data_IF_692018792382
#
_entry.id   IF_692018792382
#
_cell.length_a   1.000
_cell.length_b   1.000
_cell.length_c   1.000
_cell.angle_alpha   90.00
_cell.angle_beta   90.00
_cell.angle_gamma   90.00
#
_symmetry.space_group_name_H-M   'P 1'
#
loop_
_entity.id
_entity.type
_entity.pdbx_description
1 polymer ?
#
# COMPACT_ATOMS: atom_id res chain seq x y z
N UNK A 1 -19.84 -2.98 -17.67
CA UNK A 1 -18.71 -3.34 -16.34
C UNK A 1 -17.43 -2.56 -16.98
N UNK A 2 -16.80 -1.50 -16.33
CA UNK A 2 -15.65 -1.29 -16.86
C UNK A 2 -14.36 -2.53 -16.48
N UNK A 3 -13.43 -2.00 -17.38
CA UNK A 3 -12.46 -3.20 -17.44
C UNK A 3 -11.36 -2.70 -16.15
N UNK A 4 -11.05 -4.27 -15.32
CA UNK A 4 -10.06 -3.54 -14.39
C UNK A 4 -8.81 -4.69 -14.71
N UNK A 5 -7.37 -4.53 -14.93
CA UNK A 5 -6.44 -4.92 -15.13
C UNK A 5 -6.19 -5.46 -13.91
N UNK A 6 -5.80 -6.72 -13.61
CA UNK A 6 -5.04 -7.38 -11.99
C UNK A 6 -3.67 -7.71 -12.16
N UNK A 7 -2.95 -7.92 -11.66
CA UNK A 7 -1.47 -7.89 -11.46
C UNK A 7 -1.30 -8.80 -10.05
N UNK A 8 -0.90 -9.89 -9.73
CA UNK A 8 -0.81 -10.13 -8.80
C UNK A 8 1.07 -10.78 -8.73
N UNK A 9 1.46 -10.06 -7.58
CA UNK A 9 2.84 -10.30 -7.45
C UNK A 9 2.84 -11.18 -6.20
N UNK A 10 3.78 -11.94 -6.07
CA UNK A 10 4.80 -13.01 -5.15
C UNK A 10 6.00 -12.36 -4.87
N UNK A 11 6.86 -12.17 -3.71
CA UNK A 11 8.30 -12.06 -2.68
C UNK A 11 8.96 -11.29 -3.99
N UNK A 12 7.74 -9.70 -4.60
CA UNK A 12 8.25 -9.07 -5.26
C UNK A 12 9.15 -7.57 -4.26
N UNK A 13 9.89 -7.53 -4.33
CA UNK A 13 10.62 -5.65 -3.42
C UNK A 13 9.30 -5.04 -3.88
N UNK A 14 9.20 -3.93 -2.51
CA UNK A 14 8.20 -3.31 -2.96
C UNK A 14 8.87 -1.90 -3.51
N UNK A 15 10.06 -1.67 -3.52
CA UNK A 15 10.76 -0.64 -4.36
C UNK A 15 10.08 -1.24 -5.90
N UNK A 16 10.27 -2.19 -6.21
CA UNK A 16 9.74 -2.53 -7.59
C UNK A 16 8.59 -2.57 -8.16
N UNK A 17 7.75 -2.74 -6.92
CA UNK A 17 6.04 -2.49 -7.41
C UNK A 17 5.65 -1.43 -6.98
N UNK A 18 6.28 -0.26 -6.48
CA UNK A 18 6.10 1.01 -6.45
C UNK A 18 6.81 1.30 -7.74
N UNK A 19 7.86 1.24 -8.20
CA UNK A 19 8.18 1.55 -10.02
C UNK A 19 7.34 1.11 -10.85
N UNK A 20 6.58 -0.14 -10.62
CA UNK A 20 5.71 -0.80 -11.97
C UNK A 20 4.16 0.32 -11.36
N UNK A 21 4.34 0.40 -10.38
CA UNK A 21 2.43 1.26 -10.16
C UNK A 21 2.35 2.60 -10.43
N UNK A 22 4.11 3.38 -10.61
CA UNK A 22 4.13 4.88 -11.05
C UNK A 22 4.24 4.60 -12.63
N UNK A 23 4.57 3.91 -13.34
CA UNK A 23 4.83 3.21 -14.51
C UNK A 23 3.40 3.16 -15.31
N UNK A 24 2.26 2.27 -14.56
CA UNK A 24 1.31 1.78 -14.79
C UNK A 24 0.48 3.52 -14.70
N UNK A 25 0.67 3.77 -13.83
CA UNK A 25 -0.16 5.74 -13.93
C UNK A 25 0.17 6.26 -14.81
N UNK A 26 1.17 6.27 -15.36
CA UNK A 26 1.72 7.49 -15.88
C UNK A 26 1.75 7.14 -17.92
N UNK A 27 1.91 5.67 -18.20
CA UNK A 27 2.03 5.41 -19.15
C UNK A 27 0.67 4.91 -20.09
N UNK A 28 -0.21 3.65 -19.06
CA UNK A 28 -1.39 3.01 -19.39
C UNK A 28 -2.63 3.55 -20.05
N UNK A 29 -2.94 4.61 -19.38
CA UNK A 29 -4.15 4.91 -19.13
C UNK A 29 -5.29 4.15 -19.18
N UNK A 30 -5.18 3.04 -18.40
CA UNK A 30 -6.16 1.74 -17.59
C UNK A 30 -6.20 2.23 -16.59
N UNK A 31 -6.93 1.20 -16.06
CA UNK A 31 -7.30 0.87 -14.34
C UNK A 31 -6.49 -0.08 -14.35
N UNK A 32 -6.15 -0.44 -13.04
CA UNK A 32 -5.89 -1.85 -12.73
C UNK A 32 -5.19 -1.86 -10.89
N UNK A 33 -5.50 -3.01 -10.67
CA UNK A 33 -5.52 -3.63 -9.29
C UNK A 33 -4.04 -4.47 -9.21
N UNK A 34 -2.93 -4.03 -8.43
CA UNK A 34 -1.52 -4.47 -7.96
C UNK A 34 -2.14 -5.02 -6.88
N UNK A 35 -1.71 -6.60 -6.73
CA UNK A 35 -1.67 -7.08 -5.44
C UNK A 35 -0.29 -7.80 -5.41
N UNK A 36 0.41 -7.37 -3.60
CA UNK A 36 1.47 -8.06 -3.75
C UNK A 36 1.63 -8.76 -2.61
N UNK A 37 2.55 -10.01 -1.84
CA UNK A 37 2.43 -10.36 -0.97
C UNK A 37 4.06 -11.23 -0.72
N UNK A 38 4.72 -11.20 0.55
CA UNK A 38 5.87 -11.81 0.93
C UNK A 38 6.87 -10.91 0.23
N UNK A 39 6.47 -9.11 0.32
CA UNK A 39 7.72 -8.05 -0.01
C UNK A 39 8.71 -8.60 1.17
N UNK A 40 10.08 -8.93 0.53
CA UNK A 40 10.95 -8.64 1.83
C UNK A 40 11.21 -7.39 2.44
N UNK A 41 12.12 -7.57 3.69
CA UNK A 41 12.06 -5.84 4.55
C UNK A 41 12.68 -4.94 3.98
N UNK A 42 11.90 -3.59 4.12
CA UNK A 42 12.27 -2.23 3.69
C UNK A 42 11.81 -1.36 4.51
N UNK A 43 12.01 -0.37 4.37
CA UNK A 43 11.35 1.11 4.82
C UNK A 43 10.93 2.16 3.68
N UNK A 44 9.92 2.36 3.92
CA UNK A 44 9.13 3.34 2.58
C UNK A 44 8.54 4.38 3.08
N UNK A 45 9.66 5.74 3.18
CA UNK A 45 8.82 7.05 3.32
C UNK A 45 8.10 7.31 2.39
N UNK A 46 6.68 8.66 2.33
CA UNK A 46 6.12 9.18 1.77
C UNK A 46 7.21 10.65 1.15
N UNK A 47 6.80 10.61 -0.18
CA UNK A 47 7.05 12.20 -0.87
C UNK A 47 7.51 13.16 -0.25
N UNK A 48 7.05 13.72 0.55
CA UNK A 48 7.36 14.42 1.39
C UNK A 48 7.91 14.05 3.04
N UNK A 49 8.67 12.77 3.06
CA UNK A 49 9.07 12.76 4.17
C UNK A 49 10.77 13.20 4.17
N UNK A 50 11.27 13.69 5.22
CA UNK A 50 12.22 14.02 5.64
C UNK A 50 13.04 12.85 6.43
N UNK A 51 14.28 12.59 5.97
CA UNK A 51 14.94 11.19 6.42
C UNK A 51 15.37 11.20 8.35
N UNK A 52 15.68 12.91 8.35
CA UNK A 52 16.32 12.98 9.60
C UNK A 52 15.19 13.29 10.69
N UNK A 53 13.86 12.98 10.23
CA UNK A 53 12.80 13.44 11.29
C UNK A 53 12.27 12.08 11.43
N UNK A 54 12.37 11.32 10.53
CA UNK A 54 11.42 10.04 10.64
C UNK A 54 11.94 8.60 10.74
N UNK A 55 13.76 8.20 10.56
CA UNK A 55 14.74 7.40 10.72
C UNK A 55 15.60 7.32 11.68
N UNK A 56 15.66 6.51 12.37
CA UNK A 56 17.22 6.77 13.08
C UNK A 56 18.64 6.53 12.59
N UNK A 57 19.03 7.92 12.16
CA UNK A 57 20.42 7.43 11.05
C UNK A 57 21.34 6.86 11.61
N UNK A 58 21.71 6.38 13.18
CA UNK A 58 22.18 5.58 13.76
C UNK A 58 22.14 4.42 13.69
N UNK A 59 20.72 3.60 13.66
CA UNK A 59 20.60 2.44 13.25
C UNK A 59 20.10 1.94 11.61
N UNK A 60 20.11 2.96 10.97
CA UNK A 60 19.67 2.41 9.97
C UNK A 60 21.50 2.33 9.00
N UNK A 61 22.16 3.21 9.18
CA UNK A 61 23.38 3.18 8.94
C UNK A 61 24.05 1.71 8.12
N UNK A 62 24.07 0.68 9.12
CA UNK A 62 24.41 0.05 9.36
C UNK A 62 23.21 -1.37 8.98
N UNK A 63 22.09 -0.81 9.19
CA UNK A 63 20.82 -1.73 9.03
C UNK A 63 21.27 -2.42 6.92
N UNK A 64 20.70 -4.08 6.95
CA UNK A 64 20.35 -4.66 6.21
C UNK A 64 19.29 -4.66 4.99
N UNK A 65 18.32 -3.70 5.41
CA UNK A 65 17.49 -3.20 4.66
C UNK A 65 16.99 -1.96 3.98
N UNK A 66 16.62 -1.87 2.75
CA UNK A 66 16.68 -0.77 2.51
C UNK A 66 16.15 0.22 2.60
N UNK A 67 16.26 1.63 2.37
CA UNK A 67 15.39 2.92 2.60
C UNK A 67 14.68 3.71 1.16
N UNK A 68 13.19 3.35 0.81
CA UNK A 68 13.00 4.27 -0.36
C UNK A 68 11.86 5.24 0.16
N UNK A 69 12.18 6.03 -0.96
CA UNK A 69 11.48 7.34 -0.86
C UNK A 69 10.07 6.91 -2.26
N UNK A 70 8.76 6.67 -1.70
CA UNK A 70 7.96 6.40 -2.58
C UNK A 70 7.55 8.34 -3.27
N UNK A 71 6.63 7.32 -4.64
CA UNK A 71 5.60 8.64 -5.08
C UNK A 71 4.84 9.20 -4.82
N UNK A 72 3.90 8.42 -3.98
CA UNK A 72 2.83 8.86 -3.02
C UNK A 72 2.55 9.38 -1.72
N UNK A 73 1.80 10.37 -1.24
CA UNK A 73 1.93 11.03 -0.14
C UNK A 73 2.08 10.06 1.04
N UNK A 74 1.45 10.51 2.24
CA UNK A 74 1.56 9.90 3.63
C UNK A 74 2.70 9.36 4.33
N UNK A 75 2.71 8.64 5.16
CA UNK A 75 3.47 8.59 6.41
C UNK A 75 4.73 7.75 5.96
N UNK A 76 5.88 6.92 6.79
CA UNK A 76 6.48 6.37 6.54
C UNK A 76 5.89 4.89 7.16
N UNK A 77 6.20 3.91 6.71
CA UNK A 77 5.86 2.42 6.86
C UNK A 77 7.38 1.76 6.91
N UNK A 78 7.46 0.78 7.64
CA UNK A 78 8.03 -0.54 7.65
C UNK A 78 7.44 -1.51 7.00
N UNK A 79 7.58 -2.55 5.99
CA UNK A 79 7.46 -3.39 5.52
C UNK A 79 8.10 -4.80 5.59
N UNK A 80 7.79 -5.76 5.57
CA UNK A 80 7.83 -7.08 5.56
C UNK A 80 7.39 -8.22 4.49
N UNK A 81 7.88 -9.68 5.00
CA UNK A 81 7.07 -10.33 4.24
C UNK A 81 5.30 -10.62 4.46
N UNK A 82 5.20 -10.52 6.14
CA UNK A 82 3.85 -9.87 6.45
C UNK A 82 2.57 -8.90 6.33
N UNK A 83 3.73 -7.76 5.24
CA UNK A 83 2.58 -6.93 4.66
C UNK A 83 2.31 -7.38 3.56
N UNK A 84 1.06 -7.11 3.19
CA UNK A 84 -0.08 -7.46 2.19
C UNK A 84 -0.25 -5.96 1.54
N UNK A 85 0.24 -5.60 0.69
CA UNK A 85 0.01 -4.65 -0.72
C UNK A 85 -1.48 -5.01 -1.56
N UNK A 86 -2.14 -3.72 -1.39
CA UNK A 86 -3.33 -3.56 -2.41
C UNK A 86 -3.23 -2.42 -2.67
N UNK A 87 -3.26 -1.98 -4.09
CA UNK A 87 -2.97 -1.06 -5.05
C UNK A 87 -3.99 -0.66 -6.10
N UNK A 88 -5.10 0.36 -6.16
CA UNK A 88 -5.80 0.39 -6.89
C UNK A 88 -4.89 1.83 -7.68
N UNK A 89 -5.03 1.75 -9.32
CA UNK A 89 -4.89 3.05 -10.04
C UNK A 89 -5.79 2.81 -10.83
N UNK A 90 -6.78 4.23 -10.63
CA UNK A 90 -8.08 4.03 -11.59
C UNK A 90 -7.97 5.17 -12.28
N UNK A 91 -8.76 5.01 -13.21
CA UNK A 91 -9.54 6.00 -14.02
C UNK A 91 -10.50 6.80 -13.69
N UNK A 92 -10.24 8.28 -12.92
CA UNK A 92 -11.36 8.96 -12.75
C UNK A 92 -12.88 8.61 -13.17
N UNK A 93 -12.80 8.81 -14.49
CA UNK A 93 -13.82 8.58 -14.92
C UNK A 93 -14.77 7.20 -15.20
N UNK A 94 -14.35 5.86 -14.63
CA UNK A 94 -14.24 4.73 -13.95
C UNK A 94 -14.50 4.50 -12.62
N UNK A 95 -14.82 5.72 -11.52
CA UNK A 95 -15.14 5.45 -10.32
C UNK A 95 -16.15 6.53 -9.87
N UNK A 96 -17.44 6.63 -9.76
CA UNK A 96 -18.44 7.93 -9.61
C UNK A 96 -17.99 8.23 -8.82
N UNK A 97 -16.83 8.36 -7.84
CA UNK A 97 -16.63 9.62 -7.26
C UNK A 97 -15.68 10.98 -7.15
N UNK A 98 -15.56 11.95 -6.12
CA UNK A 98 -15.09 13.40 -6.57
C UNK A 98 -13.32 12.66 -6.33
N UNK A 99 -12.49 13.14 -7.17
CA UNK A 99 -11.02 12.71 -7.04
C UNK A 99 -10.34 12.94 -6.12
N UNK A 100 -10.56 13.51 -4.82
CA UNK A 100 -10.07 13.64 -3.58
C UNK A 100 -9.67 12.84 -2.35
N UNK A 101 -9.15 12.96 -1.78
CA UNK A 101 -8.08 11.84 -0.53
C UNK A 101 -9.65 11.08 0.13
N UNK A 102 -10.58 11.81 0.58
CA UNK A 102 -11.28 10.97 1.68
C UNK A 102 -12.72 10.53 0.69
N UNK A 103 -13.00 11.06 -0.20
CA UNK A 103 -14.45 10.13 -1.08
C UNK A 103 -13.22 8.88 -1.52
N UNK A 104 -11.98 9.05 -2.31
CA UNK A 104 -11.21 7.99 -2.52
C UNK A 104 -11.16 6.83 -1.30
N UNK A 105 -11.07 7.16 0.30
CA UNK A 105 -10.93 6.63 1.04
C UNK A 105 -12.26 5.83 1.12
N UNK A 106 -12.93 6.54 1.39
CA UNK A 106 -14.77 6.03 1.09
C UNK A 106 -14.86 4.47 0.83
N UNK A 107 -14.54 5.13 -0.48
CA UNK A 107 -14.79 3.97 -1.57
C UNK A 107 -13.87 2.75 -1.53
N UNK A 108 -12.38 2.93 -1.28
CA UNK A 108 -11.94 1.34 -1.09
C UNK A 108 -12.27 1.30 0.12
N UNK A 109 -12.52 1.86 1.21
CA UNK A 109 -13.06 1.28 2.51
C UNK A 109 -14.46 0.35 2.40
N UNK A 110 -15.30 1.20 1.86
CA UNK A 110 -16.21 0.25 1.42
C UNK A 110 -16.68 -1.03 0.53
N UNK A 111 -15.27 -0.96 -0.43
CA UNK A 111 -14.83 -2.13 -0.88
C UNK A 111 -14.77 -3.25 -0.19
N UNK A 112 -13.96 -2.62 0.45
CA UNK A 112 -12.58 -4.10 1.62
C UNK A 112 -14.12 -3.95 2.75
N UNK A 113 -14.88 -3.40 3.25
CA UNK A 113 -15.57 -4.14 4.10
C UNK A 113 -16.73 -5.04 3.80
N UNK A 114 -16.74 -4.91 2.59
CA UNK A 114 -18.09 -6.18 1.65
C UNK A 114 -17.43 -7.26 1.57
N UNK A 115 -16.08 -6.91 0.69
CA UNK A 115 -15.03 -7.97 0.25
C UNK A 115 -14.88 -8.64 1.22
N UNK A 116 -14.04 -8.51 2.40
CA UNK A 116 -13.56 -9.18 3.67
C UNK A 116 -14.72 -9.10 4.82
N UNK A 117 -15.69 -8.80 4.44
CA UNK A 117 -17.16 -9.27 5.79
C UNK A 117 -16.47 -9.00 7.58
N UNK A 118 -15.13 -8.46 7.51
CA UNK A 118 -15.19 -8.60 9.02
C UNK A 118 -15.97 -7.78 9.82
N UNK A 119 -16.72 -8.14 10.68
CA UNK A 119 -17.38 -7.39 11.70
C UNK A 119 -16.43 -6.30 12.63
N UNK A 120 -16.89 -5.01 12.41
CA UNK A 120 -15.87 -4.04 12.68
C UNK A 120 -14.89 -3.13 11.73
N UNK A 121 -14.99 -3.82 11.07
CA UNK A 121 -14.20 -3.38 9.52
C UNK A 121 -14.65 -1.40 9.42
N UNK A 122 -13.87 -1.04 9.42
CA UNK A 122 -14.45 0.64 8.99
C UNK A 122 -13.02 1.36 8.95
N UNK A 123 -13.18 2.29 8.13
CA UNK A 123 -12.32 3.42 7.67
C UNK A 123 -12.04 4.70 8.79
N UNK A 124 -11.61 5.31 9.93
CA UNK A 124 -10.33 5.95 10.63
C UNK A 124 -9.93 7.14 10.54
N UNK A 125 -10.11 8.06 10.00
CA UNK A 125 -9.58 9.01 9.37
C UNK A 125 -8.70 8.40 8.20
N UNK A 126 -7.13 7.94 8.11
CA UNK A 126 -6.92 7.65 6.73
C UNK A 126 -6.46 6.06 6.86
N UNK A 127 -6.91 5.42 8.07
CA UNK A 127 -6.28 4.47 8.61
C UNK A 127 -7.33 2.71 8.13
N UNK A 128 -7.36 2.26 7.61
CA UNK A 128 -8.29 1.05 8.10
C UNK A 128 -8.66 0.39 9.42
N UNK A 129 -9.28 0.10 10.13
CA UNK A 129 -9.60 -0.46 11.53
C UNK A 129 -10.46 -1.39 11.21
N UNK A 130 -9.89 -2.45 12.66
CA UNK A 130 -11.48 -3.11 13.50
C UNK A 130 -11.45 -3.07 14.84
N UNK A 131 -12.50 -2.83 14.65
CA UNK A 131 -13.01 -1.60 16.22
C UNK A 131 -12.09 -0.21 16.44
N UNK A 132 -10.99 -0.37 16.75
CA UNK A 132 -10.47 0.83 17.40
C UNK A 132 -9.16 0.52 17.02
N UNK A 133 -8.53 -0.80 16.64
CA UNK A 133 -7.23 -1.27 16.71
C UNK A 133 -7.01 -1.06 14.44
N UNK A 134 -5.98 -0.54 14.01
CA UNK A 134 -5.42 -0.38 12.97
C UNK A 134 -5.43 -1.89 12.06
N UNK A 135 -6.09 -1.91 11.35
CA UNK A 135 -5.06 -3.05 10.17
C UNK A 135 -4.34 -2.81 8.90
N UNK A 136 -4.65 -1.67 8.50
CA UNK A 136 -4.41 -0.60 7.20
C UNK A 136 -4.04 0.18 7.27
N UNK A 137 -2.82 0.68 6.64
CA UNK A 137 -2.80 2.15 6.08
C UNK A 137 -2.65 2.46 4.98
N UNK A 138 -3.26 3.84 4.62
CA UNK A 138 -3.48 4.05 2.89
C UNK A 138 -2.71 5.37 2.73
N UNK A 139 -2.09 5.32 1.00
CA UNK A 139 -0.82 5.88 0.64
C UNK A 139 -2.29 6.74 -0.87
N UNK A 140 -2.33 7.88 -1.07
CA UNK A 140 -2.72 8.31 -2.45
C UNK A 140 -1.29 9.29 -3.17
N UNK A 141 -1.94 9.36 -4.72
CA UNK A 141 -1.42 10.41 -5.12
C UNK A 141 -2.40 10.43 -6.56
N UNK A 142 -2.30 11.82 -6.78
CA UNK A 142 -4.24 12.11 -7.10
C UNK A 142 -3.20 12.64 -8.84
N UNK A 143 -3.46 12.66 -9.55
CA UNK A 143 -3.40 13.37 -11.03
C UNK A 143 -4.75 13.85 -11.47
N UNK A 144 -4.50 14.99 -12.94
CA UNK A 144 -5.63 15.38 -13.42
C UNK A 144 -6.76 14.02 -13.60
N UNK A 145 -6.21 13.16 -14.37
CA UNK A 145 -7.37 11.98 -14.86
C UNK A 145 -7.48 10.98 -14.45
N UNK A 146 -6.58 10.75 -13.56
CA UNK A 146 -6.34 9.27 -12.62
C UNK A 146 -6.24 9.70 -11.13
N UNK A 147 -6.04 8.45 -10.14
CA UNK A 147 -5.70 8.34 -9.06
C UNK A 147 -5.15 7.14 -8.88
N UNK A 148 -4.57 6.91 -7.77
CA UNK A 148 -3.66 5.91 -7.21
C UNK A 148 -4.51 5.91 -5.13
N UNK A 149 -5.08 4.66 -5.02
CA UNK A 149 -4.91 4.73 -3.79
C UNK A 149 -3.91 3.04 -3.29
N UNK A 150 -2.71 3.46 -2.39
CA UNK A 150 -2.77 2.40 -1.72
C UNK A 150 -2.89 1.46 -0.65
N UNK A 151 -3.23 0.78 -0.42
CA UNK A 151 -3.07 -0.05 0.93
C UNK A 151 -2.00 -0.88 1.55
N UNK A 152 -1.58 -0.40 2.50
CA UNK A 152 -0.79 -1.30 3.15
C UNK A 152 -1.55 -2.22 4.26
N UNK A 153 -1.98 -3.51 4.20
CA UNK A 153 -2.82 -4.34 5.39
C UNK A 153 -1.41 -5.05 6.32
N UNK A 154 -1.56 -4.87 7.37
CA UNK A 154 -0.44 -5.81 8.59
C UNK A 154 -1.66 -7.43 8.25
N UNK A 155 -0.96 -7.81 7.59
CA UNK A 155 -0.98 -9.35 7.72
C UNK A 155 -0.98 -9.90 9.31
N UNK A 156 0.45 -9.27 9.78
CA UNK A 156 1.05 -9.83 10.73
C UNK A 156 1.59 -8.39 11.14
N UNK A 157 2.71 -8.59 12.11
CA UNK A 157 3.49 -7.53 12.17
C UNK A 157 4.16 -8.07 13.55
N UNK A 158 5.82 -7.62 13.24
CA UNK A 158 7.14 -7.64 14.52
C UNK A 158 7.63 -5.80 14.87
N UNK A 159 7.14 -5.98 15.53
CA UNK A 159 7.90 -4.78 16.36
C UNK A 159 9.48 -4.45 16.14
N UNK A 160 10.31 -4.80 15.84
CA UNK A 160 11.48 -5.14 15.48
C UNK A 160 12.07 -4.41 15.02
N UNK A 161 11.65 -3.95 13.75
CA UNK A 161 11.79 -3.19 12.09
C UNK A 161 11.42 -1.93 12.72
N UNK A 162 10.36 -1.67 13.37
CA UNK A 162 9.66 -0.25 13.87
C UNK A 162 11.16 0.94 14.78
N UNK A 163 11.75 -0.27 14.90
CA UNK A 163 13.30 0.50 15.94
C UNK A 163 14.11 1.48 14.99
N UNK A 164 14.35 1.02 13.63
CA UNK A 164 14.66 2.18 12.71
C UNK A 164 14.04 3.35 12.50
N UNK A 165 12.56 3.88 13.38
CA UNK A 165 11.66 4.79 13.27
C UNK A 165 11.65 5.56 14.17
N UNK A 166 11.62 6.84 13.96
CA UNK A 166 11.90 7.84 15.11
C UNK A 166 10.28 7.77 15.18
N UNK A 167 10.13 8.30 16.64
CA UNK A 167 8.53 8.53 16.77
C UNK A 167 7.78 9.68 15.96
N UNK A 168 6.91 9.52 15.11
CA UNK A 168 6.42 10.34 14.26
C UNK A 168 5.60 11.69 14.97
N UNK A 169 5.94 12.49 14.45
CA UNK A 169 5.20 13.85 15.25
C UNK A 169 4.10 14.43 14.77
N UNK A 170 3.43 13.29 14.15
CA UNK A 170 1.91 12.98 13.94
C UNK A 170 1.71 11.92 13.86
N UNK A 171 0.36 11.74 14.55
CA UNK A 171 -0.10 10.24 15.33
C UNK A 171 -1.42 10.72 14.78
N UNK A 172 -2.42 9.55 14.14
CA UNK A 172 -3.96 9.50 14.28
C UNK A 172 -4.74 10.06 15.31
N UNK A 173 -5.34 10.82 15.66
CA UNK A 173 -5.82 11.19 16.80
C UNK A 173 -6.43 10.16 17.66
N UNK A 174 -7.19 9.28 17.04
CA UNK A 174 -7.74 8.05 17.35
C UNK A 174 -7.34 7.35 17.94
N UNK A 175 -5.61 6.88 18.27
CA UNK A 175 -4.16 6.39 18.71
C UNK A 175 -4.36 6.81 19.95
N UNK A 176 -4.62 7.82 20.85
CA UNK A 176 -5.14 8.29 21.87
C UNK A 176 -3.65 7.57 22.88
N UNK A 177 -2.76 8.12 22.16
CA UNK A 177 -1.29 7.18 23.07
C UNK A 177 -1.13 6.17 23.09
N UNK A 178 -1.60 4.72 22.83
CA UNK A 178 -1.83 3.71 22.57
C UNK A 178 -0.11 3.02 22.09
N UNK A 179 0.22 2.51 22.53
CA UNK A 179 1.70 1.67 22.03
C UNK A 179 1.54 1.27 20.83
N UNK A 180 2.28 0.77 20.28
CA UNK A 180 2.27 -0.10 18.52
C UNK A 180 1.19 -1.66 19.13
N UNK A 181 1.13 -1.78 20.24
CA UNK A 181 0.80 -3.28 20.25
C UNK A 181 -0.38 -3.33 20.38
N UNK A 182 -0.98 -1.96 21.56
CA UNK A 182 -2.39 -1.58 21.70
C UNK A 182 -3.63 -1.23 20.67
N UNK A 183 -2.53 -0.66 19.67
CA UNK A 183 -2.84 0.42 18.53
C UNK A 183 -3.12 -0.59 16.76
N UNK A 184 -2.16 -1.26 16.77
CA UNK A 184 -2.68 -2.60 15.51
C UNK A 184 -3.31 -3.65 15.87
N UNK A 185 -3.88 -4.44 14.95
CA UNK A 185 -4.19 -5.82 15.04
C UNK A 185 -3.81 -6.34 13.64
N UNK A 186 -3.60 -7.40 13.36
CA UNK A 186 -3.10 -8.56 12.66
C UNK A 186 -4.34 -9.19 11.83
N UNK A 187 -4.34 -8.85 10.31
CA UNK A 187 -5.82 -9.76 9.68
C UNK A 187 -5.51 -11.17 10.15
N UNK A 188 -4.61 -12.07 10.13
CA UNK A 188 -4.29 -12.79 10.26
C UNK A 188 -5.84 -13.76 11.42
N UNK A 189 -5.58 -12.90 12.43
CA UNK A 189 -6.47 -13.47 13.68
C UNK A 189 -8.64 -13.44 12.92
N UNK A 190 -8.56 -12.90 11.69
CA UNK A 190 -9.76 -12.42 11.12
C UNK A 190 -9.59 -13.94 9.52
N UNK A 191 -8.63 -14.36 9.08
CA UNK A 191 -8.38 -15.10 7.80
C UNK A 191 -7.72 -15.81 7.72
N UNK A 192 -7.82 -17.21 7.22
CA UNK A 192 -7.14 -18.51 7.33
C UNK A 192 -5.58 -18.35 6.64
N UNK A 193 -5.82 -17.47 5.62
CA UNK A 193 -4.27 -17.10 5.04
C UNK A 193 -4.80 -15.83 3.89
N UNK A 194 -3.52 -15.14 3.58
CA UNK A 194 -3.51 -13.98 2.41
C UNK A 194 -3.88 -14.68 1.02
N UNK A 195 -3.97 -16.34 0.72
CA UNK A 195 -4.84 -16.60 -0.22
C UNK A 195 -6.41 -16.46 -0.21
N UNK A 196 -6.87 -17.03 0.93
CA UNK A 196 -8.47 -16.34 1.30
C UNK A 196 -8.44 -14.89 0.95
N UNK A 197 -7.82 -14.02 1.62
CA UNK A 197 -8.23 -12.62 1.73
C UNK A 197 -8.63 -11.97 0.03
N UNK A 198 -7.33 -12.78 -0.69
CA UNK A 198 -7.00 -12.53 -2.06
C UNK A 198 -8.03 -12.32 -3.15
N UNK A 199 -8.54 -13.80 -2.70
CA UNK A 199 -9.87 -14.61 -3.73
C UNK A 199 -11.27 -13.96 -2.74
N UNK A 200 -11.60 -13.34 -1.96
CA UNK A 200 -12.45 -12.70 -1.53
C UNK A 200 -12.30 -11.36 -2.15
N UNK A 201 -11.60 -11.00 -2.37
CA UNK A 201 -11.57 -9.09 -2.77
C UNK A 201 -11.43 -9.99 -4.03
N UNK A 202 -11.03 -10.43 -4.81
CA UNK A 202 -10.82 -10.64 -6.26
C UNK A 202 -12.65 -11.49 -6.37
N UNK A 203 -13.16 -12.05 -5.63
CA UNK A 203 -14.71 -12.38 -5.96
C UNK A 203 -15.39 -11.30 -6.28
N UNK A 204 -15.49 -9.96 -5.49
CA UNK A 204 -16.05 -9.00 -4.76
C UNK A 204 -15.99 -8.33 -6.25
N UNK A 205 -14.58 -7.73 -6.70
CA UNK A 205 -14.55 -7.14 -7.61
C UNK A 205 -14.94 -7.53 -8.72
N UNK A 206 -15.14 -9.04 -9.12
CA UNK A 206 -15.79 -9.55 -10.53
C UNK A 206 -17.25 -8.70 -10.48
N UNK A 207 -18.13 -8.47 -9.55
CA UNK A 207 -19.39 -7.91 -9.14
C UNK A 207 -19.47 -6.55 -10.14
N UNK A 208 -18.25 -5.79 -10.26
CA UNK A 208 -18.14 -3.85 -10.89
C UNK A 208 -17.35 -4.10 -12.17
N UNK A 209 -16.41 -5.34 -12.56
CA UNK A 209 -15.85 -5.15 -13.04
C UNK A 209 -15.22 -6.13 -13.84
N UNK A 210 -14.85 -5.93 -14.96
CA UNK A 210 -14.43 -6.73 -16.00
C UNK A 210 -12.93 -7.33 -16.04
N UNK A 211 -12.53 -8.38 -14.97
CA UNK A 211 -11.14 -8.70 -14.32
C UNK A 211 -10.88 -8.88 -15.33
N UNK A 212 -9.22 -8.83 -15.88
CA UNK A 212 -8.38 -9.22 -16.89
C UNK A 212 -7.04 -8.99 -16.15
N UNK A 213 -6.88 -10.53 -15.94
CA UNK A 213 -4.93 -11.01 -15.02
C UNK A 213 -4.26 -10.93 -16.23
N UNK A 214 -3.31 -10.18 -15.29
CA UNK A 214 -1.98 -9.79 -16.38
C UNK A 214 -0.92 -10.60 -15.72
N UNK A 215 0.18 -11.25 -16.22
CA UNK A 215 1.93 -11.49 -15.79
C UNK A 215 2.50 -9.81 -15.58
N UNK A 216 3.31 -10.32 -14.95
CA UNK A 216 4.33 -9.24 -14.41
C UNK A 216 5.01 -8.96 -15.92
N UNK A 217 5.11 -10.48 -16.85
CA UNK A 217 6.63 -10.31 -17.26
C UNK A 217 6.29 -9.05 -18.66
N UNK A 218 5.04 -9.44 -19.54
CA UNK A 218 5.18 -8.06 -20.51
C UNK A 218 4.45 -6.65 -20.01
N UNK A 219 4.77 -6.19 -18.91
CA UNK A 219 5.28 -5.14 -18.02
C UNK A 219 6.07 -4.56 -17.77
N UNK A 220 6.72 -5.03 -17.74
CA UNK A 220 8.71 -5.31 -17.58
C UNK A 220 9.24 -3.92 -18.66
N UNK A 221 8.94 -4.44 -19.73
CA UNK A 221 9.12 -3.30 -20.76
C UNK A 221 8.05 -1.58 -20.29
N UNK A 222 7.52 -1.17 -19.63
CA UNK A 222 7.11 -0.13 -18.83
C UNK A 222 8.38 0.63 -18.32
N UNK A 223 8.42 -0.13 -17.41
CA UNK A 223 9.85 0.21 -16.50
C UNK A 223 11.15 1.36 -17.42
N UNK A 224 11.43 0.81 -18.61
CA UNK A 224 11.98 1.34 -19.01
C UNK A 224 11.74 2.71 -20.07
N UNK A 225 10.62 2.40 -20.14
CA UNK A 225 9.92 4.02 -21.10
C UNK A 225 10.54 5.02 -20.04
N UNK A 226 10.43 6.12 -21.06
CA UNK A 226 10.67 7.40 -20.62
C UNK A 226 9.12 8.14 -19.86
N UNK A 227 9.29 8.40 -18.68
CA UNK A 227 8.47 8.74 -17.72
C UNK A 227 8.66 9.86 -16.32
N UNK A 228 8.45 10.25 -15.38
CA UNK A 228 8.77 10.90 -14.33
C UNK A 228 8.83 9.41 -13.17
N UNK A 229 10.03 9.35 -12.58
CA UNK A 229 10.63 8.13 -11.85
C UNK A 229 10.71 9.03 -10.74
N UNK A 230 9.67 9.18 -10.10
CA UNK A 230 9.45 9.84 -8.28
C UNK A 230 10.18 9.16 -7.70
N UNK A 231 9.62 7.53 -7.59
CA UNK A 231 10.13 6.78 -6.78
C UNK A 231 11.82 6.57 -6.53
N UNK A 232 12.34 6.70 -5.23
CA UNK A 232 13.59 6.62 -5.44
C UNK A 232 14.14 5.77 -4.17
N UNK A 233 15.28 4.75 -4.41
CA UNK A 233 15.89 4.43 -3.06
C UNK A 233 17.16 5.52 -2.40
N UNK A 234 17.30 5.66 -1.45
CA UNK A 234 17.74 6.59 -0.22
C UNK A 234 18.79 5.62 -0.02
N UNK A 235 18.56 4.43 0.82
CA UNK A 235 19.84 3.84 1.39
C UNK A 235 19.49 2.39 0.49
N UNK A 236 20.22 1.77 -0.01
CA UNK A 236 20.43 0.45 -1.08
C UNK A 236 20.45 -0.78 -0.02
N UNK A 237 20.00 -1.90 -0.13
CA UNK A 237 20.32 -3.26 0.10
C UNK A 237 21.67 -3.13 0.81
N UNK A 238 22.32 -3.60 2.13
CA UNK A 238 23.49 -4.21 2.07
C UNK A 238 23.83 -5.59 2.15
N UNK A 239 24.19 -5.88 1.32
CA UNK A 239 24.79 -7.46 0.88
C UNK A 239 23.61 -8.32 0.05
N UNK A 240 24.14 -8.19 -1.19
CA UNK A 240 23.69 -8.85 -2.04
C UNK A 240 25.24 -9.74 -2.91
#
# INVERSE_FOLDING_TARGET
MSKLNLVHLKNVPIYEQLQLEEALLRLTGESWCVINEGSPPAIVMGISGKFEQLVDEKKIANSPIPLIKRYSGGGTIVVDNDTLFVSFIMQKNEVPISPFPEPILRWSANLYKKALNIPGFSLKENDYVIGMRKCGGNAQYIKKEAFVHHTTFLWNFQTDLMDYLLHPPKTPKYRAGRTHHDFLCSLKEFFPSKAYFIAALKSHLKAFYTINERDLNPLLPLLIKPHRKATSLIIPCRGS
#
